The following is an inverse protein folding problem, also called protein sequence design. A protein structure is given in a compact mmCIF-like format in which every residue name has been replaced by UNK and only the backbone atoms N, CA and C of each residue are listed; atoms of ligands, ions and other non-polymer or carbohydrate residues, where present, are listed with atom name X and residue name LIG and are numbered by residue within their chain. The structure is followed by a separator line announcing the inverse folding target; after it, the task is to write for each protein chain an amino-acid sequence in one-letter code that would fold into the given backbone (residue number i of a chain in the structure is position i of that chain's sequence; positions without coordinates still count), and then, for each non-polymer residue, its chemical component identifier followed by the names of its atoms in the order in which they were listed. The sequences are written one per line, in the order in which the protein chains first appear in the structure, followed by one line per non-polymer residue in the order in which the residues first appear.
data_IF_204530310692
#
_entry.id   IF_204530310692
#
_cell.length_a   1.000
_cell.length_b   1.000
_cell.length_c   1.000
_cell.angle_alpha   90.00
_cell.angle_beta   90.00
_cell.angle_gamma   90.00
#
_symmetry.space_group_name_H-M   'P 1'
#
loop_
_entity.id
_entity.type
_entity.pdbx_description
1 polymer ?
#
# COMPACT_ATOMS: atom_id res chain seq x y z
N UNK A 1 20.91 -14.70 38.56
CA UNK A 1 22.04 -13.71 37.28
C UNK A 1 21.62 -14.75 36.40
N UNK A 2 20.99 -16.30 36.73
CA UNK A 2 20.60 -16.65 35.46
C UNK A 2 19.85 -16.11 34.45
N UNK A 3 18.64 -15.79 34.94
CA UNK A 3 17.64 -14.54 34.04
C UNK A 3 18.30 -13.57 33.36
N UNK A 4 19.38 -12.97 33.93
CA UNK A 4 20.29 -11.82 33.10
C UNK A 4 21.11 -12.36 32.02
N UNK A 5 21.57 -13.64 32.39
CA UNK A 5 22.51 -14.20 31.48
C UNK A 5 21.31 -15.08 29.99
N UNK A 6 20.06 -15.22 29.85
CA UNK A 6 19.27 -15.27 29.30
C UNK A 6 18.65 -14.52 28.59
N UNK A 7 18.23 -13.32 29.22
CA UNK A 7 17.72 -12.18 28.36
C UNK A 7 18.68 -11.40 27.58
N UNK A 8 20.37 -11.25 28.14
CA UNK A 8 21.61 -10.83 27.60
C UNK A 8 21.54 -11.74 26.22
N UNK A 9 21.53 -13.06 26.32
CA UNK A 9 21.48 -14.42 24.86
C UNK A 9 21.03 -13.59 23.69
N UNK A 10 19.21 -13.39 24.61
CA UNK A 10 18.32 -13.02 23.22
C UNK A 10 18.46 -11.60 22.43
N UNK A 11 19.07 -10.59 23.12
CA UNK A 11 19.72 -9.51 22.95
C UNK A 11 20.46 -9.26 22.10
N UNK A 12 21.59 -10.35 22.25
CA UNK A 12 22.75 -10.73 21.12
C UNK A 12 22.23 -11.33 19.76
N UNK A 13 21.10 -12.25 19.81
CA UNK A 13 21.02 -12.94 18.89
C UNK A 13 19.76 -12.06 17.96
N UNK A 14 19.18 -10.98 18.88
CA UNK A 14 17.92 -10.12 17.98
C UNK A 14 19.23 -8.88 17.20
N UNK A 15 20.45 -8.40 18.06
CA UNK A 15 21.49 -7.46 17.00
C UNK A 15 21.66 -8.00 16.41
N UNK A 16 22.35 -9.50 16.19
CA UNK A 16 22.62 -9.81 15.15
C UNK A 16 21.99 -10.43 13.86
N UNK A 17 20.82 -10.34 14.04
CA UNK A 17 19.40 -10.56 13.57
C UNK A 17 19.00 -9.40 12.47
N UNK A 18 19.32 -7.97 13.33
CA UNK A 18 19.47 -7.26 12.83
C UNK A 18 20.39 -6.40 11.88
N UNK A 19 21.50 -6.74 11.99
CA UNK A 19 22.55 -5.90 11.43
C UNK A 19 22.19 -7.39 9.96
N UNK A 20 22.16 -8.67 9.95
CA UNK A 20 21.93 -9.27 8.84
C UNK A 20 20.90 -8.85 7.92
N UNK A 21 19.71 -8.28 8.68
CA UNK A 21 18.65 -7.92 7.47
C UNK A 21 18.88 -6.23 7.04
N UNK A 22 19.76 -5.23 7.83
CA UNK A 22 20.46 -4.24 7.11
C UNK A 22 21.41 -4.95 5.82
N UNK A 23 22.23 -5.82 6.35
CA UNK A 23 23.55 -5.92 5.43
C UNK A 23 22.65 -6.70 3.90
N UNK A 24 21.34 -7.31 4.12
CA UNK A 24 20.98 -8.18 3.31
C UNK A 24 19.99 -6.91 2.02
N UNK A 25 19.77 -5.95 2.74
CA UNK A 25 19.10 -5.12 2.01
C UNK A 25 19.78 -4.04 1.64
N UNK A 26 20.75 -3.96 1.78
CA UNK A 26 21.48 -2.96 1.33
C UNK A 26 22.62 -3.26 0.22
N UNK A 27 22.89 -5.16 0.43
CA UNK A 27 23.99 -5.52 -0.86
C UNK A 27 23.13 -6.06 -1.81
N UNK A 28 22.01 -6.73 -1.40
CA UNK A 28 20.67 -7.73 -1.90
C UNK A 28 19.91 -6.92 -2.60
N UNK A 29 18.46 -6.92 -1.58
CA UNK A 29 17.06 -6.12 -1.75
C UNK A 29 17.21 -4.99 -2.53
N UNK A 30 17.81 -3.93 -1.98
CA UNK A 30 17.78 -2.60 -2.86
C UNK A 30 18.08 -2.63 -4.21
N UNK A 31 19.60 -3.14 -4.56
CA UNK A 31 20.64 -3.07 -5.91
C UNK A 31 19.59 -3.97 -6.35
N UNK A 32 18.70 -5.08 -6.09
CA UNK A 32 17.45 -5.86 -6.50
C UNK A 32 16.36 -5.10 -7.40
N UNK A 33 15.57 -4.28 -6.27
CA UNK A 33 14.97 -3.26 -6.99
C UNK A 33 14.94 -2.65 -8.00
N UNK A 34 16.43 -1.95 -7.75
CA UNK A 34 16.65 -0.76 -8.39
C UNK A 34 16.69 -1.31 -9.95
N UNK A 35 17.65 -2.58 -10.22
CA UNK A 35 17.85 -3.19 -11.40
C UNK A 35 16.65 -3.17 -11.99
N UNK A 36 15.15 -4.19 -11.42
CA UNK A 36 14.12 -4.78 -11.83
C UNK A 36 13.65 -3.54 -11.76
N UNK A 37 13.57 -2.43 -11.24
CA UNK A 37 12.39 -1.18 -11.53
C UNK A 37 12.96 -0.33 -13.04
N UNK A 38 14.57 -0.44 -12.61
CA UNK A 38 14.74 0.74 -14.23
C UNK A 38 14.62 0.01 -15.28
N UNK A 39 14.93 -1.36 -15.56
CA UNK A 39 14.72 -2.99 -16.72
C UNK A 39 12.97 -2.28 -17.30
N UNK A 40 12.29 -2.28 -15.91
CA UNK A 40 10.81 -2.00 -15.92
C UNK A 40 10.29 -0.85 -16.88
N UNK A 41 10.77 0.13 -16.22
CA UNK A 41 10.69 1.46 -16.50
C UNK A 41 11.27 1.93 -18.25
N UNK A 42 12.31 0.99 -18.63
CA UNK A 42 13.11 0.92 -19.56
C UNK A 42 11.89 0.35 -20.41
N UNK A 43 11.53 -0.63 -20.41
CA UNK A 43 10.46 -1.47 -21.10
C UNK A 43 9.32 -0.92 -21.47
N UNK A 44 8.31 0.16 -19.87
CA UNK A 44 7.63 0.72 -20.33
C UNK A 44 7.33 2.04 -21.43
N UNK A 45 8.44 2.52 -21.05
CA UNK A 45 8.98 3.58 -22.34
C UNK A 45 9.09 2.96 -23.49
N UNK A 46 9.85 1.69 -23.85
CA UNK A 46 9.47 1.07 -25.60
C UNK A 46 8.24 1.13 -25.42
N UNK A 47 7.15 0.74 -24.75
CA UNK A 47 5.94 -0.05 -24.86
C UNK A 47 4.97 1.22 -25.25
N UNK A 48 5.59 2.86 -24.87
CA UNK A 48 4.52 4.07 -24.90
C UNK A 48 3.78 4.33 -24.11
N UNK A 49 4.05 3.88 -22.78
CA UNK A 49 3.63 3.91 -21.91
C UNK A 49 3.47 5.14 -21.28
N UNK A 50 2.11 5.77 -21.05
CA UNK A 50 1.96 7.51 -21.24
C UNK A 50 2.36 8.17 -20.43
N UNK A 51 2.59 7.51 -19.21
CA UNK A 51 3.09 8.07 -17.99
C UNK A 51 4.30 7.64 -17.49
N UNK A 52 5.55 9.26 -17.58
CA UNK A 52 7.03 8.66 -17.05
C UNK A 52 7.05 7.80 -15.52
N UNK A 53 8.40 7.03 -15.83
CA UNK A 53 8.22 6.11 -14.52
C UNK A 53 9.90 6.31 -14.25
N UNK A 54 9.90 6.60 -13.00
CA UNK A 54 11.17 7.55 -12.18
C UNK A 54 11.32 6.66 -11.27
N UNK A 55 12.65 6.29 -11.06
CA UNK A 55 13.21 5.46 -9.95
C UNK A 55 14.03 6.47 -8.89
N UNK A 56 14.05 6.30 -7.98
CA UNK A 56 14.64 7.46 -6.82
C UNK A 56 14.95 6.64 -5.73
N UNK A 57 15.88 6.87 -4.84
CA UNK A 57 16.55 6.47 -3.56
C UNK A 57 16.17 8.05 -3.22
N UNK A 58 16.34 7.03 -1.86
CA UNK A 58 15.88 8.05 -0.29
C UNK A 58 17.16 8.60 -0.12
N UNK A 59 17.11 10.24 0.88
CA UNK A 59 18.54 10.32 1.29
C UNK A 59 19.20 9.58 2.51
N UNK A 60 20.34 9.17 2.09
CA UNK A 60 21.26 8.26 2.96
C UNK A 60 20.99 9.19 4.77
N UNK A 61 20.58 10.14 4.71
CA UNK A 61 21.23 11.18 5.95
C UNK A 61 19.95 10.67 6.85
N UNK A 62 18.85 10.17 6.31
CA UNK A 62 17.32 9.41 7.13
C UNK A 62 18.10 7.91 7.41
N UNK A 63 17.73 7.71 8.24
CA UNK A 63 18.16 6.20 8.67
C UNK A 63 16.95 5.35 8.27
N UNK A 64 16.33 5.71 7.17
CA UNK A 64 15.44 4.98 6.15
C UNK A 64 15.98 4.95 4.75
N UNK A 65 16.66 3.63 4.72
CA UNK A 65 16.94 3.42 3.37
C UNK A 65 15.48 3.29 2.65
N UNK A 66 15.09 3.84 1.43
CA UNK A 66 14.07 3.74 0.97
C UNK A 66 13.99 3.78 -0.63
N UNK A 67 13.13 3.23 -1.16
CA UNK A 67 13.34 3.10 -2.98
C UNK A 67 12.10 3.24 -3.44
N UNK A 68 11.92 4.50 -4.17
CA UNK A 68 10.52 4.68 -4.38
C UNK A 68 10.94 5.01 -6.50
N UNK A 69 9.40 3.98 -6.88
CA UNK A 69 9.17 4.15 -8.34
C UNK A 69 7.69 5.28 -8.67
N UNK A 70 8.16 6.46 -8.62
CA UNK A 70 7.03 7.36 -8.91
C UNK A 70 6.89 7.73 -10.51
N UNK A 71 5.25 7.82 -10.30
CA UNK A 71 4.59 8.45 -12.19
C UNK A 71 4.61 9.48 -12.58
N UNK A 72 5.80 10.48 -11.97
CA UNK A 72 5.79 11.79 -12.48
C UNK A 72 4.56 12.55 -12.13
N UNK A 73 4.42 13.42 -13.02
CA UNK A 73 3.76 14.21 -13.15
C UNK A 73 3.12 14.71 -14.33
N UNK A 74 1.50 14.66 -14.08
CA UNK A 74 0.71 14.66 -15.04
C UNK A 74 -0.16 15.57 -15.88
N UNK A 75 -0.49 16.20 -16.70
CA UNK A 75 -1.89 17.61 -16.97
C UNK A 75 -3.01 16.40 -16.96
N UNK A 76 -3.64 16.88 -16.42
CA UNK A 76 -5.77 16.55 -16.28
C UNK A 76 -6.15 16.97 -17.58
N UNK A 77 -5.54 17.72 -18.69
CA UNK A 77 -6.33 18.62 -19.40
C UNK A 77 -7.25 19.80 -18.64
N UNK A 78 -7.41 20.02 -17.04
CA UNK A 78 -8.70 20.63 -16.95
C UNK A 78 -7.47 22.24 -16.33
N UNK A 79 -8.01 22.92 -17.32
CA UNK A 79 -8.09 23.98 -17.16
C UNK A 79 -8.72 24.93 -15.85
N UNK A 80 -7.67 26.08 -15.11
CA UNK A 80 -8.60 26.55 -14.30
C UNK A 80 -7.96 28.02 -13.99
N UNK A 81 -8.83 28.92 -13.22
CA UNK A 81 -8.43 30.41 -13.51
C UNK A 81 -8.25 30.95 -12.14
N UNK A 82 -7.03 30.91 -11.98
CA UNK A 82 -6.51 31.93 -11.25
C UNK A 82 -6.27 33.68 -11.23
N UNK A 83 -6.90 34.35 -9.49
CA UNK A 83 -6.74 35.59 -9.63
C UNK A 83 -5.55 36.16 -9.31
N UNK A 84 -4.35 36.00 -9.52
CA UNK A 84 -3.35 36.64 -8.51
C UNK A 84 -3.41 38.65 -8.77
N UNK A 85 -3.16 38.60 -7.65
CA UNK A 85 -3.53 40.03 -7.38
C UNK A 85 -1.98 41.00 -7.15
N UNK A 86 -1.28 41.99 -7.57
CA UNK A 86 -0.04 42.10 -7.22
C UNK A 86 -0.08 43.64 -7.65
N UNK A 87 -0.04 44.30 -6.63
CA UNK A 87 -0.73 45.61 -6.14
C UNK A 87 -2.28 45.75 -6.46
N UNK A 88 -2.22 46.54 -6.91
CA UNK A 88 -3.92 47.59 -7.76
C UNK A 88 -4.22 46.80 -9.06
N UNK A 89 -3.42 45.82 -9.41
CA UNK A 89 -3.75 44.82 -10.90
C UNK A 89 -4.16 43.79 -10.46
N UNK A 90 -5.19 43.29 -10.76
CA UNK A 90 -5.73 41.71 -10.84
C UNK A 90 -5.58 41.07 -12.21
N UNK A 91 -4.74 40.00 -12.63
CA UNK A 91 -4.14 39.54 -13.54
C UNK A 91 -5.29 38.14 -13.09
N UNK A 92 -6.16 37.77 -14.16
CA UNK A 92 -6.49 36.52 -14.25
C UNK A 92 -4.95 35.80 -15.18
N UNK A 93 -4.84 34.66 -14.83
CA UNK A 93 -3.73 33.34 -15.31
C UNK A 93 -4.60 32.32 -15.23
N UNK A 94 -4.24 31.54 -16.28
CA UNK A 94 -5.06 30.44 -16.41
C UNK A 94 -3.85 29.29 -15.93
N UNK A 95 -4.15 28.30 -15.06
CA UNK A 95 -2.90 27.20 -14.88
C UNK A 95 -3.78 26.35 -15.18
N UNK A 96 -2.96 24.78 -15.55
CA UNK A 96 -3.51 23.20 -15.59
C UNK A 96 -3.43 22.84 -14.53
N UNK A 97 -4.32 22.44 -14.22
CA UNK A 97 -4.55 21.53 -12.99
C UNK A 97 -3.43 20.27 -13.37
N UNK A 98 -3.06 19.48 -12.43
CA UNK A 98 -2.00 18.23 -12.68
C UNK A 98 -1.96 17.07 -11.51
N UNK A 99 -2.20 16.24 -12.17
CA UNK A 99 -2.52 14.81 -10.99
C UNK A 99 -0.80 14.61 -10.68
N UNK A 100 -0.17 14.56 -9.34
CA UNK A 100 1.17 13.89 -9.06
C UNK A 100 1.10 12.85 -7.94
N UNK A 101 1.85 12.15 -7.25
CA UNK A 101 2.20 10.84 -6.48
C UNK A 101 1.79 10.00 -6.11
N UNK A 102 1.48 9.37 -7.15
CA UNK A 102 1.56 7.57 -7.71
C UNK A 102 3.16 7.23 -7.56
N UNK A 103 2.93 6.57 -6.72
CA UNK A 103 3.96 5.85 -6.38
C UNK A 103 4.22 4.75 -5.56
N UNK A 104 5.07 3.32 -6.33
CA UNK A 104 5.50 2.38 -5.23
C UNK A 104 6.90 2.65 -4.35
N UNK A 105 6.71 2.60 -3.33
CA UNK A 105 7.49 2.85 -1.65
C UNK A 105 8.14 1.15 -1.34
N UNK A 106 9.28 1.29 -1.39
CA UNK A 106 10.07 0.07 -0.61
C UNK A 106 10.62 0.57 0.43
N UNK A 107 10.28 0.76 1.59
CA UNK A 107 10.94 1.12 2.78
C UNK A 107 11.26 0.22 4.01
N UNK A 108 12.99 0.46 4.40
CA UNK A 108 13.57 -0.74 5.35
C UNK A 108 12.92 0.17 6.96
N UNK A 109 12.57 -0.61 7.67
CA UNK A 109 12.07 0.08 9.17
C UNK A 109 13.00 -0.37 9.81
N UNK A 110 13.62 0.58 10.99
CA UNK A 110 14.97 0.23 12.10
C UNK A 110 14.58 -1.10 12.73
N UNK A 111 13.38 -2.20 12.43
CA UNK A 111 13.32 -3.42 12.61
C UNK A 111 14.33 -4.09 11.85
N UNK A 112 14.43 -3.77 10.71
CA UNK A 112 15.01 -4.21 9.82
C UNK A 112 14.29 -4.99 9.07
N UNK A 113 13.48 -4.85 8.56
CA UNK A 113 11.98 -5.15 7.70
C UNK A 113 11.83 -4.45 7.03
N UNK A 114 11.29 -4.60 5.94
CA UNK A 114 10.83 -4.28 4.71
C UNK A 114 8.99 -3.52 4.65
N UNK A 115 8.71 -2.82 4.35
CA UNK A 115 7.29 -1.80 4.61
C UNK A 115 7.21 -1.88 2.20
N UNK A 116 6.12 -2.29 2.02
CA UNK A 116 5.54 -1.86 0.64
C UNK A 116 4.50 -0.93 0.56
N UNK A 117 5.17 0.27 0.11
CA UNK A 117 3.55 1.58 0.57
C UNK A 117 3.21 1.79 -1.24
N UNK A 118 1.58 1.55 -1.62
CA UNK A 118 1.18 2.14 -3.18
C UNK A 118 0.46 3.36 -2.73
N UNK A 119 1.07 4.56 -3.57
CA UNK A 119 0.60 5.52 -3.17
C UNK A 119 -0.22 6.08 -4.63
N UNK A 120 -1.72 6.62 -4.28
CA UNK A 120 -2.59 6.99 -5.49
C UNK A 120 -2.07 8.71 -6.25
N UNK A 121 -2.42 8.53 -7.36
CA UNK A 121 -2.65 10.11 -8.09
C UNK A 121 -3.68 11.10 -7.15
N UNK A 122 -3.11 12.02 -6.98
CA UNK A 122 -4.13 13.67 -6.36
C UNK A 122 -3.83 14.45 -7.06
N UNK A 123 -4.78 15.29 -6.97
CA UNK A 123 -5.03 16.37 -7.81
C UNK A 123 -5.70 17.28 -6.88
N UNK A 124 -5.76 18.60 -7.49
CA UNK A 124 -6.13 19.82 -6.53
C UNK A 124 -7.95 19.10 -6.60
N UNK A 125 -8.65 18.74 -8.12
CA UNK A 125 -10.08 18.37 -8.13
C UNK A 125 -10.04 16.85 -7.93
N UNK A 126 -9.26 16.20 -7.94
CA UNK A 126 -9.77 14.44 -7.10
C UNK A 126 -8.22 14.16 -6.59
N UNK A 127 -8.73 13.31 -5.27
CA UNK A 127 -8.51 12.38 -4.74
C UNK A 127 -8.94 10.92 -4.23
N UNK A 128 -8.02 10.10 -4.20
CA UNK A 128 -8.44 8.40 -3.70
C UNK A 128 -8.73 9.48 -1.79
N UNK A 129 -9.73 8.44 -1.44
CA UNK A 129 -9.91 8.23 0.24
C UNK A 129 -8.87 7.32 0.99
N UNK A 130 -8.37 6.47 0.09
CA UNK A 130 -6.59 6.20 0.65
C UNK A 130 -5.64 7.04 0.46
N UNK A 131 -5.00 7.35 1.75
CA UNK A 131 -3.91 8.16 1.80
C UNK A 131 -2.89 7.11 0.52
N UNK A 132 -2.67 5.85 0.80
CA UNK A 132 -1.98 4.85 0.63
C UNK A 132 -2.33 3.18 0.96
N UNK A 133 -2.23 2.49 0.38
CA UNK A 133 -2.29 1.04 0.36
C UNK A 133 -1.12 0.18 1.07
N UNK A 134 -1.08 -0.33 2.01
CA UNK A 134 -0.15 -1.16 2.54
C UNK A 134 0.09 -2.65 2.09
N UNK A 135 0.60 -2.61 1.08
CA UNK A 135 1.14 -3.99 0.02
C UNK A 135 1.66 -4.91 0.98
N UNK A 136 2.77 -4.68 1.79
CA UNK A 136 3.30 -5.64 2.81
C UNK A 136 3.83 -4.89 3.95
N UNK A 137 3.93 -5.42 5.17
CA UNK A 137 4.06 -5.19 5.88
C UNK A 137 5.55 -6.40 6.64
N UNK A 138 6.47 -5.90 7.21
CA UNK A 138 7.46 -7.31 7.65
C UNK A 138 8.20 -7.90 6.58
N UNK A 139 8.25 -7.44 5.41
CA UNK A 139 8.61 -7.88 5.00
C UNK A 139 10.34 -8.35 5.15
N UNK A 140 10.94 -9.73 4.95
CA UNK A 140 12.06 -10.02 5.10
C UNK A 140 12.80 -9.61 3.93
N UNK A 141 14.06 -8.95 4.06
CA UNK A 141 14.96 -8.33 3.03
C UNK A 141 14.84 -9.30 1.54
N UNK A 142 15.50 -10.72 2.41
CA UNK A 142 15.75 -11.62 1.93
C UNK A 142 14.99 -12.48 0.64
N UNK A 143 13.54 -12.10 1.01
CA UNK A 143 12.13 -12.82 0.52
C UNK A 143 11.94 -11.66 -0.60
N UNK A 144 12.37 -10.58 -0.93
CA UNK A 144 12.84 -9.83 -1.79
C UNK A 144 13.07 -10.11 -3.54
N UNK A 145 12.02 -11.00 -3.93
CA UNK A 145 12.40 -11.52 -5.63
C UNK A 145 12.32 -10.97 -6.38
N UNK A 146 13.02 -10.71 -7.47
CA UNK A 146 12.60 -10.35 -9.04
C UNK A 146 10.95 -10.39 -9.33
N UNK A 147 10.73 -11.55 -8.84
CA UNK A 147 9.28 -11.70 -9.67
C UNK A 147 7.93 -11.17 -8.42
N UNK A 148 8.60 -11.14 -7.08
CA UNK A 148 7.84 -10.12 -6.66
C UNK A 148 7.62 -8.79 -6.52
N UNK A 149 9.04 -8.14 -7.23
CA UNK A 149 9.26 -6.77 -7.52
C UNK A 149 8.18 -6.60 -8.72
N UNK A 150 8.45 -7.51 -9.66
CA UNK A 150 7.55 -6.86 -11.09
C UNK A 150 6.03 -7.16 -10.55
N UNK A 151 5.70 -8.79 -9.57
CA UNK A 151 3.58 -7.87 -9.50
C UNK A 151 3.50 -6.84 -8.47
N UNK A 152 4.21 -6.39 -7.71
CA UNK A 152 3.92 -5.11 -7.27
C UNK A 152 4.42 -4.00 -8.10
N UNK A 153 5.25 -4.15 -9.44
CA UNK A 153 4.92 -3.23 -10.54
C UNK A 153 3.85 -2.78 -10.95
N UNK A 154 3.88 -4.18 -11.46
CA UNK A 154 1.94 -4.57 -12.03
C UNK A 154 0.72 -3.89 -11.70
N UNK A 155 0.85 -4.31 -9.95
CA UNK A 155 -0.27 -3.94 -9.73
C UNK A 155 -0.33 -2.53 -9.27
N UNK A 156 1.05 -1.32 -9.33
CA UNK A 156 1.45 -0.17 -9.26
C UNK A 156 0.89 0.80 -10.63
N UNK A 157 1.23 -0.13 -12.01
CA UNK A 157 0.42 0.41 -12.92
C UNK A 157 -0.86 0.29 -12.98
N UNK A 158 -1.55 -0.47 -12.94
CA UNK A 158 -2.84 -0.76 -13.01
C UNK A 158 -3.60 0.38 -11.76
N UNK A 159 -2.77 0.55 -10.44
CA UNK A 159 -3.59 1.51 -9.44
C UNK A 159 -3.04 3.38 -10.10
N UNK A 160 -1.97 3.16 -10.82
CA UNK A 160 -2.15 4.57 -10.91
C UNK A 160 -3.09 4.62 -12.42
N UNK A 161 -3.28 3.95 -13.17
CA UNK A 161 -4.38 4.05 -14.17
C UNK A 161 -5.80 4.20 -13.18
N UNK A 162 -5.87 3.71 -12.17
CA UNK A 162 -7.48 3.56 -11.49
C UNK A 162 -7.22 5.17 -10.79
N UNK A 163 -6.18 5.35 -10.24
CA UNK A 163 -6.45 7.17 -9.32
C UNK A 163 -6.18 7.88 -9.81
N UNK A 164 -5.84 7.44 -11.23
CA UNK A 164 -5.13 9.03 -12.51
C UNK A 164 -6.90 9.48 -13.16
N UNK A 165 -7.18 10.53 -12.91
CA UNK A 165 -8.44 11.43 -13.71
C UNK A 165 -8.03 10.62 -15.13
N UNK A 166 -7.33 10.89 -16.23
CA UNK A 166 -7.10 10.45 -17.45
C UNK A 166 -7.64 8.96 -17.36
N UNK A 167 -7.45 8.28 -16.90
CA UNK A 167 -7.58 6.31 -16.66
C UNK A 167 -8.52 6.74 -15.90
N UNK A 168 -9.70 7.34 -15.55
CA UNK A 168 -11.09 6.94 -15.25
C UNK A 168 -12.30 7.63 -16.15
N UNK A 169 -11.74 7.93 -17.16
CA UNK A 169 -12.43 9.19 -18.37
C UNK A 169 -13.38 7.94 -18.72
N UNK A 170 -12.62 6.50 -19.11
CA UNK A 170 -13.90 5.44 -19.50
C UNK A 170 -14.99 4.90 -18.34
N UNK A 171 -14.38 4.93 -17.24
CA UNK A 171 -15.19 4.39 -16.04
C UNK A 171 -14.00 3.43 -15.51
N UNK A 172 -14.49 2.80 -14.79
CA UNK A 172 -13.84 1.32 -13.69
C UNK A 172 -14.71 0.07 -14.53
N UNK A 173 -13.79 -0.66 -14.99
CA UNK A 173 -13.98 -1.82 -15.37
C UNK A 173 -14.74 -3.11 -14.13
N UNK A 174 -15.29 -3.89 -14.28
CA UNK A 174 -15.50 -5.04 -13.03
C UNK A 174 -14.04 -5.62 -12.76
N UNK A 175 -13.33 -5.44 -13.55
CA UNK A 175 -11.98 -6.54 -13.26
C UNK A 175 -11.04 -5.01 -12.26
N UNK A 176 -11.44 -3.38 -12.67
CA UNK A 176 -10.79 -2.61 -11.83
C UNK A 176 -11.43 -2.65 -10.52
N UNK A 177 -12.69 -2.64 -10.68
CA UNK A 177 -12.87 -2.89 -9.04
C UNK A 177 -13.04 -3.64 -8.37
N UNK A 178 -12.76 -4.89 -8.76
CA UNK A 178 -12.16 -6.24 -8.22
C UNK A 178 -10.95 -5.99 -7.69
N UNK A 179 -9.97 -5.63 -8.51
CA UNK A 179 -8.45 -5.48 -8.14
C UNK A 179 -8.47 -4.39 -6.97
N UNK A 180 -9.18 -3.27 -7.06
CA UNK A 180 -8.91 -2.39 -6.57
C UNK A 180 -9.47 -2.70 -5.00
N UNK A 181 -10.66 -3.31 -4.90
CA UNK A 181 -10.83 -4.20 -3.43
C UNK A 181 -9.85 -5.12 -3.37
N UNK A 182 -9.47 -6.07 -3.86
CA UNK A 182 -8.53 -6.90 -3.37
C UNK A 182 -7.51 -6.34 -2.81
N UNK A 183 -6.93 -5.11 -3.45
CA UNK A 183 -6.09 -4.26 -2.92
C UNK A 183 -6.03 -3.82 -1.16
N UNK A 184 -7.24 -3.08 -1.44
CA UNK A 184 -7.91 -2.81 -0.28
C UNK A 184 -8.13 -3.93 0.57
N UNK A 185 -8.51 -4.91 0.32
CA UNK A 185 -8.74 -5.97 1.44
C UNK A 185 -7.46 -6.60 1.62
N UNK A 186 -6.30 -6.35 1.15
CA UNK A 186 -4.66 -7.28 1.38
C UNK A 186 -4.27 -5.99 2.40
N UNK A 187 -4.29 -4.73 2.32
CA UNK A 187 -3.66 -3.77 3.00
C UNK A 187 -4.14 -4.39 4.88
N UNK A 188 -2.71 -4.66 4.98
CA UNK A 188 -2.38 -5.39 6.52
C UNK A 188 -3.19 -4.21 7.56
N UNK A 189 -3.07 -2.62 7.41
CA UNK A 189 -3.32 -2.08 8.19
C UNK A 189 -5.02 -2.88 8.41
N UNK A 190 -5.92 -2.28 7.08
CA UNK A 190 -6.74 -2.58 7.17
C UNK A 190 -7.48 -3.99 7.91
N UNK A 191 -6.53 -5.43 7.76
CA UNK A 191 -6.45 -6.49 7.95
C UNK A 191 -6.59 -6.70 9.82
N UNK A 192 -5.44 -5.79 10.41
CA UNK A 192 -4.93 -5.87 11.71
C UNK A 192 -6.53 -4.92 12.32
N UNK A 193 -7.04 -3.73 11.48
CA UNK A 193 -8.13 -3.17 11.94
C UNK A 193 -9.19 -4.06 12.02
N UNK A 194 -9.75 -4.47 11.05
CA UNK A 194 -10.49 -5.62 11.35
C UNK A 194 -10.45 -6.96 11.53
N UNK A 195 -9.36 -7.39 12.31
CA UNK A 195 -9.17 -8.34 13.47
C UNK A 195 -9.58 -8.00 14.48
N UNK A 196 -8.53 -6.65 14.98
CA UNK A 196 -9.60 -5.72 16.04
C UNK A 196 -10.56 -5.42 16.52
N UNK A 197 -11.24 -5.32 15.32
CA UNK A 197 -12.83 -4.95 15.41
C UNK A 197 -13.80 -6.51 15.39
N UNK A 198 -12.97 -7.50 14.90
CA UNK A 198 -14.09 -8.90 15.01
C UNK A 198 -13.57 -9.19 16.65
N UNK A 199 -12.41 -9.29 17.16
CA UNK A 199 -12.20 -9.35 18.40
C UNK A 199 -13.02 -8.22 19.32
N UNK A 200 -13.27 -7.12 19.11
CA UNK A 200 -13.70 -6.15 19.94
C UNK A 200 -15.51 -5.91 19.23
N UNK A 201 -15.98 -6.96 17.99
CA UNK A 201 -17.05 -7.22 17.83
C UNK A 201 -17.39 -8.46 19.08
N UNK A 202 -17.38 -7.74 20.08
CA UNK A 202 -17.49 -7.61 21.22
C UNK A 202 -18.70 -9.37 21.65
N UNK A 203 -18.30 -9.61 22.37
CA UNK A 203 -19.01 -11.22 22.95
C UNK A 203 -20.81 -11.45 23.25
N UNK A 204 -20.97 -9.36 23.24
CA UNK A 204 -23.02 -9.57 23.11
C UNK A 204 -23.23 -9.92 21.67
N UNK A 205 -22.75 -9.92 20.52
CA UNK A 205 -22.88 -10.02 19.11
C UNK A 205 -22.77 -11.64 19.05
N UNK A 206 -21.73 -12.03 19.21
CA UNK A 206 -21.73 -13.64 19.18
C UNK A 206 -22.26 -14.18 20.12
N UNK A 207 -22.91 -13.91 21.81
CA UNK A 207 -23.70 -14.43 22.34
C UNK A 207 -25.05 -14.09 21.94
N UNK A 208 -25.59 -13.09 20.81
CA UNK A 208 -26.99 -13.14 20.63
C UNK A 208 -26.72 -14.03 19.37
N UNK A 209 -26.17 -14.02 18.38
CA UNK A 209 -26.29 -15.39 17.69
C UNK A 209 -25.98 -16.75 17.95
N UNK A 210 -25.31 -17.07 19.38
CA UNK A 210 -25.17 -18.52 20.12
C UNK A 210 -26.45 -18.72 19.91
N UNK A 211 -26.97 -17.54 21.18
CA UNK A 211 -28.13 -17.56 21.50
C UNK A 211 -29.50 -17.93 20.90
N UNK A 212 -29.31 -17.17 19.38
CA UNK A 212 -30.12 -17.11 18.36
C UNK A 212 -30.64 -18.48 18.02
N UNK A 213 -28.83 -19.53 17.90
CA UNK A 213 -28.76 -20.57 17.48
C UNK A 213 -29.23 -21.65 18.06
N UNK A 214 -29.07 -21.54 19.47
CA UNK A 214 -29.33 -22.31 20.65
C UNK A 214 -31.17 -22.42 20.58
N UNK A 215 -31.65 -21.24 20.69
CA UNK A 215 -33.00 -21.65 20.74
C UNK A 215 -33.49 -22.26 19.35
N UNK A 216 -33.19 -22.33 17.77
CA UNK A 216 -33.58 -22.56 16.90
C UNK A 216 -33.47 -24.46 17.26
N UNK A 217 -32.30 -24.25 17.75
CA UNK A 217 -31.83 -26.02 17.90
C UNK A 217 -32.73 -26.85 18.78
N UNK A 218 -33.47 -25.89 19.70
CA UNK A 218 -34.56 -26.31 20.86
C UNK A 218 -35.96 -26.38 20.55
N UNK A 219 -35.96 -25.62 19.53
CA UNK A 219 -37.10 -25.55 18.97
C UNK A 219 -37.16 -26.72 17.83
N UNK A 220 -36.56 -26.68 17.01
CA UNK A 220 -36.51 -27.68 16.20
C UNK A 220 -36.79 -29.49 16.67
N UNK A 221 -35.58 -29.52 18.01
CA UNK A 221 -36.01 -30.88 19.34
C UNK A 221 -37.30 -31.18 19.58
N UNK A 222 -37.81 -30.07 19.94
CA UNK A 222 -39.01 -29.92 20.78
C UNK A 222 -40.20 -30.31 20.00
N UNK A 223 -40.15 -29.72 18.58
CA UNK A 223 -41.03 -29.81 17.56
C UNK A 223 -40.84 -31.46 16.66
N UNK A 224 -39.98 -32.12 17.13
CA UNK A 224 -39.17 -33.28 16.68
C UNK A 224 -39.88 -34.74 17.53
N UNK A 225 -39.81 -34.46 18.78
CA UNK A 225 -40.76 -35.13 20.11
C UNK A 225 -41.97 -35.00 19.90
N UNK A 226 -42.69 -33.63 19.51
CA UNK A 226 -44.33 -33.39 19.36
C UNK A 226 -45.22 -33.94 18.29
N UNK A 227 -44.01 -34.82 17.73
CA UNK A 227 -45.00 -34.75 16.31
C UNK A 227 -44.20 -36.54 16.50
N UNK A 228 -44.07 -37.16 17.47
CA UNK A 228 -44.03 -38.47 17.91
C UNK A 228 -44.87 -38.98 18.98
#
# INVERSE_FOLDING_TARGET
MKFIKKEKAKLEEGISELERRRSEWSKKAKPTILSVSDEYAKNANEAGYPYRLIVSVGSEDLNYQTVQISFGINSTGILTKERQSSGDQVKEIQRKIIEKGCALVFSQSPSGEVMVLLYPYKSEVYSRTETNIMLHAGLHPEKITKKLIKKYLDQTVRYARISSLNGMARGLSLLDRWALSKMKFMDQRAKNQRRNTLINLDSEWLKMIITMLLTLFITLIAQHYALK
#
